data_IF_597594295520
#
_entry.id   IF_597594295520
#
_cell.length_a   1.000
_cell.length_b   1.000
_cell.length_c   1.000
_cell.angle_alpha   90.00
_cell.angle_beta   90.00
_cell.angle_gamma   90.00
#
_symmetry.space_group_name_H-M   'P 1'
#
loop_
_entity.id
_entity.type
_entity.pdbx_description
1 polymer ?
#
# COMPACT_ATOMS: atom_id res chain seq x y z
N UNK A 1 -7.17 5.47 -10.41
CA UNK A 1 -5.88 5.58 -11.24
C UNK A 1 -5.40 3.68 -12.10
N UNK A 2 -5.84 3.97 -12.76
CA UNK A 2 -5.72 1.95 -13.58
C UNK A 2 -4.40 1.72 -13.23
N UNK A 3 -3.49 0.76 -12.95
CA UNK A 3 -3.01 0.10 -12.53
C UNK A 3 -1.55 0.06 -13.58
N UNK A 4 -0.51 0.94 -13.39
CA UNK A 4 0.87 0.66 -13.62
C UNK A 4 1.60 -0.44 -12.96
N UNK A 5 0.82 -2.21 -13.54
CA UNK A 5 1.09 -3.19 -12.51
C UNK A 5 1.69 -3.89 -13.83
N UNK A 6 2.78 -4.52 -13.40
CA UNK A 6 3.34 -6.10 -14.41
C UNK A 6 3.52 -4.66 -16.54
N UNK A 7 2.76 -4.99 -16.73
CA UNK A 7 2.96 -5.09 -18.21
C UNK A 7 3.41 -3.76 -18.85
N UNK A 8 3.09 -2.36 -18.09
CA UNK A 8 3.24 -1.26 -18.53
C UNK A 8 5.03 -1.00 -18.61
N UNK A 9 5.48 -1.49 -17.68
CA UNK A 9 6.96 -0.89 -17.55
C UNK A 9 8.00 -2.08 -18.45
N UNK A 10 7.29 -3.17 -18.53
CA UNK A 10 7.73 -4.66 -18.55
C UNK A 10 7.65 -4.03 -20.41
N UNK A 11 6.65 -3.48 -21.57
CA UNK A 11 6.48 -2.90 -22.53
C UNK A 11 7.87 -1.95 -22.66
N UNK A 12 7.72 -0.88 -21.82
CA UNK A 12 8.62 -0.03 -21.55
C UNK A 12 9.87 -0.60 -21.92
N UNK A 13 10.94 -1.40 -20.97
CA UNK A 13 12.03 -2.00 -21.15
C UNK A 13 12.12 -3.07 -22.72
N UNK A 14 11.26 -3.32 -23.00
CA UNK A 14 11.12 -3.66 -24.28
C UNK A 14 11.20 -2.39 -25.67
N UNK A 15 11.29 -2.05 -25.63
CA UNK A 15 11.21 -0.36 -26.26
C UNK A 15 10.21 -0.07 -26.20
N UNK A 16 8.86 -0.62 -26.28
CA UNK A 16 7.84 0.23 -26.56
C UNK A 16 7.38 1.85 -26.23
N UNK A 17 7.16 2.20 -27.15
CA UNK A 17 6.53 3.95 -27.28
C UNK A 17 5.46 3.89 -25.86
N UNK A 18 5.85 5.79 -25.58
CA UNK A 18 4.92 6.03 -24.93
C UNK A 18 2.99 5.46 -24.75
N UNK A 19 3.05 6.18 -26.54
CA UNK A 19 1.55 6.11 -26.99
C UNK A 19 1.30 4.74 -26.97
N UNK A 20 1.89 3.72 -27.57
CA UNK A 20 1.28 2.60 -27.73
C UNK A 20 1.26 1.58 -25.97
N UNK A 21 2.38 1.51 -25.19
CA UNK A 21 1.90 1.51 -24.14
C UNK A 21 0.40 1.98 -23.77
N UNK A 22 0.31 2.94 -23.62
CA UNK A 22 -0.76 3.72 -23.27
C UNK A 22 -2.20 3.09 -24.18
N UNK A 23 -2.36 2.80 -25.42
CA UNK A 23 -2.85 2.42 -25.87
C UNK A 23 -3.51 1.21 -25.57
N UNK A 24 -2.26 -0.01 -25.31
CA UNK A 24 -2.48 -1.18 -24.69
C UNK A 24 -3.01 -1.04 -22.72
N UNK A 25 -2.66 -0.27 -22.49
CA UNK A 25 -3.26 -0.37 -21.15
C UNK A 25 -4.78 0.58 -20.86
N UNK A 26 -5.51 1.42 -22.48
CA UNK A 26 -6.49 2.22 -22.12
C UNK A 26 -6.11 3.36 -20.88
N UNK A 27 -5.26 3.90 -21.50
CA UNK A 27 -4.74 4.85 -20.48
C UNK A 27 -4.17 6.09 -21.63
N UNK A 28 -4.21 7.29 -20.52
CA UNK A 28 -3.37 8.68 -21.98
C UNK A 28 -2.03 8.68 -22.27
N UNK A 29 -1.50 8.52 -23.20
CA UNK A 29 0.09 8.75 -23.39
C UNK A 29 0.78 9.66 -22.17
N UNK A 30 -0.12 11.23 -22.20
CA UNK A 30 0.93 11.96 -20.63
C UNK A 30 0.72 11.40 -19.28
N UNK A 31 -0.14 10.25 -19.09
CA UNK A 31 -0.10 9.74 -17.92
C UNK A 31 0.87 8.63 -17.86
N UNK A 32 1.28 7.92 -19.22
CA UNK A 32 2.54 6.75 -19.31
C UNK A 32 4.15 7.99 -18.71
N UNK A 33 4.06 8.92 -19.55
CA UNK A 33 4.92 10.34 -19.47
C UNK A 33 5.51 10.22 -18.30
N UNK A 34 4.68 11.16 -16.83
CA UNK A 34 4.76 11.49 -15.87
C UNK A 34 4.96 10.51 -14.85
N UNK A 35 4.52 9.31 -15.47
CA UNK A 35 4.80 7.68 -14.46
C UNK A 35 6.41 7.44 -14.85
N UNK A 36 6.99 7.47 -15.86
CA UNK A 36 8.21 6.78 -16.24
C UNK A 36 9.24 8.17 -15.57
N UNK A 37 8.64 9.34 -15.89
CA UNK A 37 9.57 10.69 -15.25
C UNK A 37 9.45 10.58 -13.87
N UNK A 38 8.33 10.06 -12.95
CA UNK A 38 8.58 10.22 -11.58
C UNK A 38 9.42 8.82 -11.62
N UNK A 39 9.20 7.37 -11.61
CA UNK A 39 10.04 6.41 -11.87
C UNK A 39 11.98 6.14 -12.10
N UNK A 40 11.98 7.09 -12.94
CA UNK A 40 13.15 6.92 -13.87
C UNK A 40 12.90 6.16 -14.75
N UNK A 41 11.94 5.49 -15.32
CA UNK A 41 11.83 4.62 -16.00
C UNK A 41 12.24 2.93 -15.27
N UNK A 42 12.37 2.97 -14.43
CA UNK A 42 12.66 1.55 -12.88
C UNK A 42 12.14 1.31 -12.60
N UNK A 43 11.29 0.25 -12.86
CA UNK A 43 10.02 -0.45 -11.85
C UNK A 43 10.45 -0.87 -10.30
N UNK A 44 9.75 0.43 -9.37
CA UNK A 44 9.66 -0.07 -8.25
C UNK A 44 9.43 -1.21 -7.91
N UNK A 45 10.56 -2.37 -6.96
CA UNK A 45 10.30 -3.16 -6.47
C UNK A 45 8.71 -3.68 -5.53
N UNK A 46 7.89 -4.42 -6.23
CA UNK A 46 6.81 -5.13 -5.22
C UNK A 46 6.74 -5.30 -4.59
N UNK A 47 5.80 -4.16 -3.38
CA UNK A 47 5.88 -4.21 -2.00
C UNK A 47 5.09 -5.55 -1.25
N UNK A 48 5.90 -6.11 -0.96
CA UNK A 48 5.42 -7.35 -0.18
C UNK A 48 5.29 -6.75 1.34
N UNK A 49 4.37 -7.59 2.22
CA UNK A 49 4.18 -6.79 3.45
C UNK A 49 4.91 -8.53 4.05
N UNK A 50 5.25 -7.94 4.98
CA UNK A 50 5.67 -8.96 6.31
C UNK A 50 4.43 -10.01 6.99
N UNK A 51 4.90 -11.13 6.98
CA UNK A 51 3.53 -12.29 7.69
C UNK A 51 3.35 -11.63 8.67
N UNK A 52 3.90 -11.16 9.64
CA UNK A 52 3.44 -10.51 10.50
C UNK A 52 2.49 -9.36 10.69
N UNK A 53 2.30 -8.87 9.70
CA UNK A 53 1.52 -7.26 9.53
C UNK A 53 -0.33 -8.19 9.24
N UNK A 54 -0.95 -6.91 10.14
CA UNK A 54 -2.50 -7.51 9.77
C UNK A 54 -2.57 -6.97 8.28
N UNK A 55 -3.50 -8.00 7.42
CA UNK A 55 -4.29 -7.98 6.79
C UNK A 55 -5.26 -7.23 6.31
N UNK A 56 -5.71 -7.18 4.94
CA UNK A 56 -6.93 -6.60 5.34
C UNK A 56 -8.23 -7.30 5.95
N UNK A 57 -8.46 -8.70 5.20
CA UNK A 57 -9.11 -9.62 5.66
C UNK A 57 -9.24 -9.26 7.69
N UNK A 58 -7.88 -9.46 8.28
CA UNK A 58 -7.57 -9.31 9.62
C UNK A 58 -8.39 -7.88 10.27
N UNK A 59 -8.25 -7.21 9.27
CA UNK A 59 -8.61 -5.82 10.03
C UNK A 59 -10.20 -5.59 9.77
N UNK A 60 -10.75 -5.90 9.05
CA UNK A 60 -12.28 -6.46 8.72
C UNK A 60 -13.02 -7.18 10.07
N UNK A 61 -12.22 -8.23 10.36
CA UNK A 61 -12.43 -9.12 11.01
C UNK A 61 -12.39 -8.22 12.73
N UNK A 62 -11.73 -7.02 12.88
CA UNK A 62 -11.76 -6.29 14.00
C UNK A 62 -12.53 -5.61 14.00
N UNK A 63 -12.95 -4.79 12.82
CA UNK A 63 -14.05 -4.13 12.09
C UNK A 63 -15.56 -4.91 12.84
N UNK A 64 -15.89 -5.74 12.50
CA UNK A 64 -16.96 -6.66 12.82
C UNK A 64 -16.78 -6.95 14.62
N UNK A 65 -15.82 -7.34 15.07
CA UNK A 65 -15.97 -7.73 16.56
C UNK A 65 -15.41 -6.68 17.70
N UNK A 66 -15.21 -5.63 16.87
CA UNK A 66 -15.45 -3.89 17.94
C UNK A 66 -17.17 -3.73 17.52
N UNK A 67 -17.37 -3.94 16.16
CA UNK A 67 -19.08 -3.66 16.01
C UNK A 67 -20.03 -4.51 16.68
N UNK A 68 -19.70 -5.82 17.02
CA UNK A 68 -20.45 -6.85 18.17
C UNK A 68 -20.56 -6.27 19.32
N UNK A 69 -19.53 -5.34 19.98
CA UNK A 69 -19.09 -5.43 21.10
C UNK A 69 -18.45 -5.93 21.73
N UNK A 70 -17.50 -6.29 20.81
CA UNK A 70 -16.59 -8.29 21.48
C UNK A 70 -15.23 -7.01 22.41
N UNK A 71 -15.01 -7.99 23.03
CA UNK A 71 -13.57 -7.69 23.84
C UNK A 71 -12.77 -7.50 22.72
N UNK A 72 -11.21 -6.51 23.24
CA UNK A 72 -10.06 -6.79 21.98
C UNK A 72 -9.04 -8.17 22.39
N UNK A 73 -9.61 -8.74 23.51
CA UNK A 73 -9.08 -10.38 23.66
C UNK A 73 -9.40 -11.18 23.12
N UNK A 74 -11.12 -10.63 22.84
CA UNK A 74 -11.85 -12.33 22.24
C UNK A 74 -11.60 -12.01 20.73
N UNK A 75 -11.63 -11.27 20.35
CA UNK A 75 -11.21 -10.77 19.15
C UNK A 75 -9.46 -11.25 18.36
N UNK A 76 -8.67 -10.75 19.76
CA UNK A 76 -7.58 -11.38 19.49
C UNK A 76 -7.00 -12.46 19.09
N UNK A 77 -8.04 -13.10 20.19
CA UNK A 77 -7.75 -14.86 20.13
C UNK A 77 -9.12 -15.66 18.35
N UNK A 78 -9.87 -14.96 18.20
CA UNK A 78 -10.55 -15.45 17.10
C UNK A 78 -9.20 -14.98 15.81
N UNK A 79 -8.42 -14.31 16.16
CA UNK A 79 -7.49 -13.76 15.18
C UNK A 79 -6.46 -14.45 14.94
N UNK A 80 -6.29 -15.34 16.05
CA UNK A 80 -4.97 -16.04 16.53
C UNK A 80 -3.73 -15.08 16.41
N UNK A 81 -4.22 -13.51 17.07
CA UNK A 81 -2.82 -12.68 17.38
C UNK A 81 -2.75 -12.46 18.75
N UNK A 82 -2.04 -11.57 18.96
CA UNK A 82 -1.50 -10.73 20.48
C UNK A 82 -2.71 -9.77 20.37
N UNK A 83 -3.34 -9.45 21.82
CA UNK A 83 -4.39 -8.77 21.96
C UNK A 83 -3.39 -7.08 22.06
N UNK A 84 -2.42 -7.53 22.01
CA UNK A 84 -1.52 -6.03 22.08
C UNK A 84 -1.39 -5.44 21.18
N UNK A 85 -1.45 -6.28 20.02
CA UNK A 85 -1.42 -6.01 18.51
C UNK A 85 -2.76 -5.48 17.94
N UNK A 86 -3.71 -5.87 18.55
CA UNK A 86 -5.19 -5.31 18.14
C UNK A 86 -5.15 -4.31 18.84
N UNK A 87 -5.10 -4.30 20.21
CA UNK A 87 -5.22 -2.98 21.04
C UNK A 87 -4.60 -1.44 20.29
N UNK A 88 -3.32 -1.93 19.81
CA UNK A 88 -2.40 -0.84 19.13
C UNK A 88 -2.89 -0.29 17.70
N UNK A 89 -3.60 -1.54 16.78
CA UNK A 89 -3.89 -1.23 15.90
C UNK A 89 -5.24 -0.69 15.79
N UNK A 90 -6.10 -0.51 16.76
CA UNK A 90 -7.27 0.43 17.01
C UNK A 90 -6.88 1.90 17.41
N UNK A 91 -6.10 1.85 18.27
CA UNK A 91 -5.84 2.69 19.30
C UNK A 91 -5.42 4.25 18.22
N UNK A 92 -4.02 3.60 17.11
CA UNK A 92 -3.57 3.94 16.13
C UNK A 92 -4.98 4.41 14.85
N UNK A 93 -6.16 3.86 15.05
CA UNK A 93 -6.92 4.17 13.53
C UNK A 93 -7.91 4.72 14.06
N UNK A 94 -8.37 5.88 15.07
CA UNK A 94 -9.08 6.78 15.10
C UNK A 94 -10.04 6.21 16.70
N UNK A 95 -9.64 4.69 17.35
CA UNK A 95 -10.28 4.36 18.19
C UNK A 95 -11.24 3.48 18.10
N UNK A 96 -11.81 2.64 19.23
CA UNK A 96 -13.09 1.50 18.98
C UNK A 96 -14.42 2.35 18.49
N UNK A 97 -14.87 3.17 18.33
CA UNK A 97 -16.29 4.31 18.04
C UNK A 97 -15.78 4.24 16.30
N UNK A 98 -14.81 4.66 16.08
CA UNK A 98 -14.44 5.47 14.71
C UNK A 98 -14.03 4.14 13.77
N UNK A 99 -13.43 3.15 13.91
CA UNK A 99 -12.41 2.53 13.43
C UNK A 99 -13.09 1.51 11.81
N UNK A 100 -12.37 2.22 11.20
CA UNK A 100 -12.44 1.19 9.21
C UNK A 100 -11.14 1.09 8.98
N UNK A 101 -11.84 -0.82 8.51
CA UNK A 101 -10.56 -1.07 8.04
C UNK A 101 -10.05 -0.60 6.76
N UNK A 102 -10.59 -0.18 5.83
CA UNK A 102 -10.03 0.21 5.00
C UNK A 102 -9.29 1.46 4.79
N UNK A 103 -9.77 2.13 6.01
CA UNK A 103 -8.43 3.44 6.20
C UNK A 103 -7.56 2.90 7.23
N UNK A 104 -7.81 2.28 7.55
CA UNK A 104 -6.24 1.81 8.67
C UNK A 104 -5.60 0.80 7.26
N UNK A 105 -6.08 0.19 6.47
CA UNK A 105 -5.28 -0.69 5.58
C UNK A 105 -4.50 0.33 4.47
N UNK A 106 -5.26 1.44 4.43
CA UNK A 106 -4.35 2.44 3.22
C UNK A 106 -3.66 3.15 4.49
N UNK A 107 -3.82 3.80 5.51
CA UNK A 107 -2.64 4.14 6.16
C UNK A 107 -1.41 3.47 5.96
N UNK A 108 -1.72 1.96 6.82
CA UNK A 108 -0.76 1.09 6.83
C UNK A 108 0.14 0.82 5.17
N UNK A 109 -0.32 0.99 4.09
CA UNK A 109 0.26 0.95 2.83
C UNK A 109 0.92 2.22 2.63
N UNK A 110 0.52 3.59 2.91
CA UNK A 110 0.74 4.62 2.88
C UNK A 110 2.58 4.54 3.69
N UNK A 111 2.40 4.22 5.30
CA UNK A 111 3.45 4.21 5.83
C UNK A 111 4.53 3.48 5.42
N UNK A 112 4.26 1.90 4.55
CA UNK A 112 5.32 0.91 3.89
C UNK A 112 6.09 1.52 3.12
N UNK A 113 5.25 2.83 2.68
CA UNK A 113 6.16 3.49 1.32
C UNK A 113 7.30 3.59 1.81
N UNK A 114 7.60 4.12 3.08
CA UNK A 114 9.12 4.32 3.57
C UNK A 114 10.04 5.21 2.72
N UNK A 115 9.78 6.33 1.60
CA UNK A 115 10.61 6.48 1.28
C UNK A 115 12.23 7.36 1.79
N UNK A 116 13.00 6.57 0.95
CA UNK A 116 14.30 7.48 1.83
C UNK A 116 14.90 8.17 0.54
N UNK A 117 15.32 9.58 0.56
CA UNK A 117 15.94 10.48 -0.24
C UNK A 117 16.99 9.46 -1.00
N UNK A 118 17.50 9.39 -2.05
CA UNK A 118 18.23 8.64 -3.04
C UNK A 118 19.68 9.21 -2.31
N UNK A 119 20.42 8.45 -2.34
CA UNK A 119 21.90 8.74 -1.51
C UNK A 119 22.26 9.44 -2.35
N UNK A 120 21.87 9.98 -3.89
CA UNK A 120 22.91 10.74 -4.42
C UNK A 120 22.21 11.94 -4.70
N UNK A 121 20.56 12.11 -4.50
CA UNK A 121 20.15 13.37 -4.20
C UNK A 121 20.29 13.72 -2.86
N UNK A 122 21.07 13.37 -1.84
CA UNK A 122 21.81 13.68 -0.56
C UNK A 122 23.07 14.81 -0.41
N UNK A 123 23.50 14.24 -1.72
CA UNK A 123 24.88 14.77 -2.46
C UNK A 123 24.81 16.36 -2.75
N UNK A 124 24.57 17.31 -1.81
CA UNK A 124 25.02 18.76 -2.55
C UNK A 124 26.51 19.13 -2.99
N UNK A 125 26.38 19.18 -4.62
CA UNK A 125 27.88 19.54 -4.80
C UNK A 125 28.26 20.44 -3.35
N UNK A 126 29.89 20.48 -3.35
CA UNK A 126 30.43 21.97 -2.46
C UNK A 126 30.37 22.95 -2.70
#
# INVERSE_FOLDING_TARGET
MKTWGCGGLELWKNGTGFSEIANILGSKPGTIFTMLRDTGGIKPHERKRAVAHLTLSEREEIRAGLSAKMSIRAIATALNRSPSTISREVQRNRGRRYYKAVDANNRANRMAKRPKPCLLDQNLPL
#
